data_IF_910229088006
#
_entry.id   IF_910229088006
#
_cell.length_a   1.000
_cell.length_b   1.000
_cell.length_c   1.000
_cell.angle_alpha   90.00
_cell.angle_beta   90.00
_cell.angle_gamma   90.00
#
_symmetry.space_group_name_H-M   'P 1'
#
loop_
_entity.id
_entity.type
_entity.pdbx_description
1 polymer ?
#
# COMPACT_ATOMS: atom_id res chain seq x y z
N UNK A 1 -15.34 32.73 -1.08
CA UNK A 1 -14.07 32.01 -1.78
C UNK A 1 -12.96 31.55 -0.71
N UNK A 2 -12.46 32.29 0.24
CA UNK A 2 -11.75 32.20 1.29
C UNK A 2 -12.05 31.04 2.10
N UNK A 3 -13.05 31.49 2.72
CA UNK A 3 -14.12 30.61 3.82
C UNK A 3 -13.97 28.79 3.65
N UNK A 4 -14.68 28.37 2.47
CA UNK A 4 -14.69 27.39 1.69
C UNK A 4 -13.20 26.83 1.39
N UNK A 5 -12.19 27.37 0.81
CA UNK A 5 -11.05 26.69 1.07
C UNK A 5 -10.43 26.33 1.92
N UNK A 6 -10.72 27.07 3.02
CA UNK A 6 -10.25 26.82 4.81
C UNK A 6 -11.06 25.62 5.21
N UNK A 7 -12.56 25.64 4.91
CA UNK A 7 -13.06 23.94 5.03
C UNK A 7 -12.62 23.00 4.76
N UNK A 8 -12.21 23.24 3.13
CA UNK A 8 -11.92 22.11 2.46
C UNK A 8 -10.58 21.58 2.73
N UNK A 9 -9.80 22.83 3.33
CA UNK A 9 -8.24 22.15 3.99
C UNK A 9 -7.89 21.25 5.47
N UNK A 10 -9.21 21.78 6.00
CA UNK A 10 -9.52 21.42 7.12
C UNK A 10 -10.36 19.88 7.24
N UNK A 11 -10.84 19.75 5.95
CA UNK A 11 -11.57 18.49 6.00
C UNK A 11 -10.61 17.23 5.49
N UNK A 12 -9.92 17.94 4.71
CA UNK A 12 -8.46 16.85 3.83
C UNK A 12 -7.49 16.83 5.12
N UNK A 13 -7.30 17.36 6.06
CA UNK A 13 -6.31 17.21 6.94
C UNK A 13 -6.81 16.59 8.07
N UNK A 14 -8.12 16.56 8.46
CA UNK A 14 -8.98 15.04 9.31
C UNK A 14 -8.74 13.92 8.48
N UNK A 15 -9.28 14.21 7.23
CA UNK A 15 -8.71 12.97 6.29
C UNK A 15 -7.64 12.63 6.08
N UNK A 16 -6.62 13.01 6.37
CA UNK A 16 -5.19 12.64 6.80
C UNK A 16 -4.66 12.13 7.76
N UNK A 17 -4.99 12.65 9.15
CA UNK A 17 -5.04 12.35 9.99
C UNK A 17 -5.58 11.36 10.49
N UNK A 18 -6.54 10.71 10.35
CA UNK A 18 -7.28 9.67 10.11
C UNK A 18 -6.92 8.79 9.58
N UNK A 19 -6.04 8.79 8.20
CA UNK A 19 -5.85 7.84 7.23
C UNK A 19 -3.84 7.68 7.95
N UNK A 20 -3.49 8.13 8.59
CA UNK A 20 -2.50 7.88 9.27
C UNK A 20 -2.18 7.50 10.91
N UNK A 21 -3.61 7.64 11.68
CA UNK A 21 -3.91 6.48 12.55
C UNK A 21 -4.25 5.34 12.13
N UNK A 22 -5.25 4.95 11.18
CA UNK A 22 -5.35 3.84 10.40
C UNK A 22 -3.93 3.04 10.42
N UNK A 23 -3.90 3.79 9.34
CA UNK A 23 -1.76 3.21 8.98
C UNK A 23 -1.14 2.60 9.58
N UNK A 24 -1.36 3.59 11.09
CA UNK A 24 -0.36 3.23 12.10
C UNK A 24 -0.50 1.73 13.24
N UNK A 25 -2.20 1.71 12.92
CA UNK A 25 -2.72 0.55 13.38
C UNK A 25 -2.65 -0.92 12.79
N UNK A 26 -2.74 -0.39 11.34
CA UNK A 26 -2.34 -1.68 10.16
C UNK A 26 -1.01 -2.45 10.47
N UNK A 27 -0.05 -1.16 10.68
CA UNK A 27 1.56 -1.88 10.89
C UNK A 27 1.34 -2.52 12.22
N UNK A 28 0.99 -2.02 13.39
CA UNK A 28 0.97 -2.95 14.53
C UNK A 28 0.98 -4.03 14.43
N UNK A 29 -0.58 -4.27 14.13
CA UNK A 29 -1.00 -5.47 13.58
C UNK A 29 -0.55 -6.54 12.45
N UNK A 30 0.19 -6.04 11.55
CA UNK A 30 1.21 -6.79 10.89
C UNK A 30 2.54 -7.11 11.39
N UNK A 31 3.09 -6.26 12.06
CA UNK A 31 4.08 -6.29 12.99
C UNK A 31 3.96 -7.65 14.15
N UNK A 32 2.97 -7.45 14.61
CA UNK A 32 2.55 -8.95 15.47
C UNK A 32 1.82 -10.22 14.72
N UNK A 33 1.44 -10.06 13.84
CA UNK A 33 1.00 -11.23 12.85
C UNK A 33 2.26 -11.57 12.12
N UNK A 34 3.74 -11.16 11.74
CA UNK A 34 4.73 -11.56 11.34
C UNK A 34 5.65 -12.33 12.31
N UNK A 35 5.72 -11.79 13.13
CA UNK A 35 6.93 -11.34 14.65
C UNK A 35 6.89 -12.81 14.29
N UNK A 36 6.19 -13.88 14.53
CA UNK A 36 6.69 -15.45 15.09
C UNK A 36 5.81 -16.05 13.89
N UNK A 37 7.18 -17.04 13.35
CA UNK A 37 6.13 -18.42 13.00
C UNK A 37 5.45 -18.98 13.75
N UNK A 38 4.04 -19.74 12.74
CA UNK A 38 2.93 -20.46 14.21
C UNK A 38 3.74 -21.92 13.69
N UNK A 39 4.00 -22.46 15.20
CA UNK A 39 3.88 -23.96 15.26
C UNK A 39 3.00 -24.93 15.00
N UNK A 40 3.01 -25.69 14.37
CA UNK A 40 2.32 -26.61 13.88
C UNK A 40 2.52 -27.97 14.77
N UNK A 41 1.20 -29.19 14.96
CA UNK A 41 1.81 -30.11 15.14
C UNK A 41 2.83 -31.29 14.23
N UNK A 42 3.22 -32.37 15.13
CA UNK A 42 4.06 -33.05 14.49
C UNK A 42 4.65 -34.27 15.23
N UNK A 43 5.06 -35.13 14.69
CA UNK A 43 5.70 -36.11 15.51
C UNK A 43 7.60 -35.66 16.17
N UNK A 44 7.73 -36.55 17.28
CA UNK A 44 9.19 -36.13 17.63
C UNK A 44 9.95 -36.19 17.28
N UNK A 45 10.85 -35.16 16.85
CA UNK A 45 12.30 -34.96 16.59
C UNK A 45 12.03 -34.52 14.97
N UNK A 46 10.52 -33.55 14.59
CA UNK A 46 10.21 -33.04 13.72
C UNK A 46 10.24 -31.07 14.30
N UNK A 47 10.32 -30.36 13.22
CA UNK A 47 10.19 -28.50 13.36
C UNK A 47 9.27 -28.64 12.51
N UNK A 48 8.07 -28.46 12.62
CA UNK A 48 6.64 -28.04 11.65
C UNK A 48 6.67 -26.63 11.96
N UNK A 49 6.72 -25.65 11.22
CA UNK A 49 6.54 -24.25 11.33
C UNK A 49 5.64 -23.67 10.19
N UNK A 50 4.79 -22.84 10.39
CA UNK A 50 3.53 -21.83 9.28
C UNK A 50 4.47 -21.01 9.35
N UNK A 51 4.42 -19.85 8.00
CA UNK A 51 5.45 -18.04 8.61
C UNK A 51 4.54 -18.10 7.05
N UNK A 52 4.26 -16.77 7.25
CA UNK A 52 3.84 -15.89 5.66
C UNK A 52 5.40 -15.22 4.84
N UNK A 53 5.06 -15.25 3.74
CA UNK A 53 6.27 -15.07 2.89
C UNK A 53 5.37 -14.34 1.97
N UNK A 54 6.05 -12.57 1.03
CA UNK A 54 5.68 -12.14 0.41
C UNK A 54 5.72 -12.37 -0.83
N UNK A 55 4.38 -12.46 -1.45
CA UNK A 55 4.37 -12.91 -3.05
C UNK A 55 5.40 -12.28 -4.06
N UNK A 56 5.73 -10.89 -3.98
CA UNK A 56 6.24 -10.41 -4.97
C UNK A 56 5.83 -8.72 -5.53
N UNK A 57 5.77 -8.82 -6.78
CA UNK A 57 5.66 -7.21 -7.17
C UNK A 57 4.01 -7.30 -7.25
N UNK A 58 3.40 -6.38 -6.26
CA UNK A 58 1.81 -6.00 -6.80
C UNK A 58 1.47 -4.35 -7.05
N UNK A 59 0.70 -4.18 -7.83
CA UNK A 59 -0.21 -3.35 -8.11
C UNK A 59 -1.30 -3.17 -7.44
N UNK A 60 -0.77 -1.29 -6.82
CA UNK A 60 -1.87 -0.64 -6.05
C UNK A 60 -2.98 0.05 -7.24
N UNK A 61 -3.74 -0.32 -7.22
CA UNK A 61 -4.88 0.81 -8.35
C UNK A 61 -5.66 1.57 -7.29
N UNK A 62 -5.51 2.86 -7.88
CA UNK A 62 -6.29 4.13 -7.58
C UNK A 62 -6.86 4.31 -8.90
N UNK A 63 -7.55 4.84 -8.93
CA UNK A 63 -8.97 6.12 -10.16
C UNK A 63 -9.44 6.89 -9.20
N UNK A 64 -10.34 7.72 -9.78
CA UNK A 64 -11.12 8.79 -9.17
C UNK A 64 -11.87 8.11 -7.79
N UNK A 65 -12.58 7.09 -8.09
CA UNK A 65 -13.53 5.99 -6.99
C UNK A 65 -12.86 5.62 -6.22
N UNK A 66 -11.48 5.69 -5.97
CA UNK A 66 -10.74 5.33 -5.00
C UNK A 66 -10.37 6.43 -3.98
N UNK A 67 -10.74 5.83 -2.59
CA UNK A 67 -10.62 6.69 -1.64
C UNK A 67 -9.23 6.95 -1.24
N UNK A 68 -8.46 8.51 -0.77
CA UNK A 68 -6.97 8.80 -0.61
C UNK A 68 -6.62 6.98 0.66
N UNK A 69 -7.25 7.11 1.93
CA UNK A 69 -7.56 6.48 2.62
C UNK A 69 -7.55 4.32 2.48
N UNK A 70 -8.04 4.61 1.68
CA UNK A 70 -7.55 2.99 0.63
C UNK A 70 -6.56 2.59 -0.01
N UNK A 71 -6.18 3.69 -0.98
CA UNK A 71 -5.05 3.68 -1.68
C UNK A 71 -3.64 3.79 -0.22
N UNK A 72 -3.82 4.72 0.69
CA UNK A 72 -2.96 4.35 1.44
C UNK A 72 -2.66 3.48 2.14
N UNK A 73 -3.55 2.89 2.72
CA UNK A 73 -3.59 1.55 3.10
C UNK A 73 -3.11 0.10 2.41
N UNK A 74 -3.45 0.49 1.24
CA UNK A 74 -2.70 -0.36 0.19
C UNK A 74 -1.86 -0.59 0.04
N UNK A 75 -1.51 0.52 -0.39
CA UNK A 75 0.30 0.87 -0.22
C UNK A 75 1.24 0.24 1.25
N UNK A 76 0.70 0.91 2.14
CA UNK A 76 1.17 0.51 3.34
C UNK A 76 1.40 -0.90 3.67
N UNK A 77 -0.01 -2.07 3.36
CA UNK A 77 0.07 -3.09 3.71
C UNK A 77 0.81 -3.78 2.79
N UNK A 78 1.12 -3.70 2.22
CA UNK A 78 1.76 -4.25 0.51
C UNK A 78 3.23 -4.07 1.09
N UNK A 79 3.88 -3.04 0.92
CA UNK A 79 5.37 -2.62 1.70
C UNK A 79 5.37 -3.50 2.95
N UNK A 80 5.01 -3.27 3.99
CA UNK A 80 5.35 -3.65 5.45
C UNK A 80 5.03 -5.35 5.66
N UNK A 81 4.16 -6.11 4.50
CA UNK A 81 4.39 -7.46 4.43
C UNK A 81 5.20 -8.08 3.32
N UNK A 82 6.09 -7.16 2.99
CA UNK A 82 7.22 -7.68 2.19
C UNK A 82 7.30 -7.33 0.74
N UNK A 83 6.33 -7.03 0.02
CA UNK A 83 6.32 -6.94 -1.21
C UNK A 83 6.96 -5.79 -1.37
N UNK A 84 6.86 -5.69 -2.97
CA UNK A 84 7.40 -4.36 -3.87
C UNK A 84 6.03 -3.92 -4.46
N UNK A 85 5.80 -2.86 -4.84
CA UNK A 85 4.55 -1.97 -5.07
C UNK A 85 5.09 -0.97 -6.01
N UNK A 86 4.13 -1.14 -7.21
CA UNK A 86 4.18 0.01 -8.27
C UNK A 86 2.25 0.57 -8.27
N UNK A 87 2.12 1.77 -7.57
CA UNK A 87 0.71 2.54 -7.25
C UNK A 87 0.32 3.04 -9.38
N UNK A 88 -0.28 2.52 -9.64
CA UNK A 88 -0.94 2.94 -10.79
C UNK A 88 -2.22 3.54 -10.60
N UNK A 89 -1.74 5.08 -11.25
CA UNK A 89 -2.89 6.27 -10.59
C UNK A 89 -3.14 6.75 -11.68
N UNK A 90 -4.75 7.15 -11.47
CA UNK A 90 -4.94 8.28 -12.86
C UNK A 90 -4.29 9.69 -12.79
N UNK A 91 -4.36 10.10 -14.20
CA UNK A 91 -3.50 11.39 -14.18
C UNK A 91 -3.76 12.70 -13.28
N UNK A 92 -5.01 12.53 -12.73
CA UNK A 92 -5.96 13.74 -11.79
C UNK A 92 -5.19 13.83 -10.52
N UNK A 93 -4.14 12.65 -10.09
CA UNK A 93 -3.34 12.18 -8.88
C UNK A 93 -1.68 11.85 -9.33
N UNK A 94 -1.23 11.69 -10.21
CA UNK A 94 -0.45 11.49 -10.95
C UNK A 94 0.80 12.24 -9.97
N UNK A 95 0.80 13.63 -9.80
CA UNK A 95 1.82 14.55 -9.31
C UNK A 95 1.63 14.40 -7.46
N UNK A 96 0.48 14.12 -7.00
CA UNK A 96 0.51 13.44 -5.96
C UNK A 96 1.11 12.84 -5.32
N UNK A 97 0.49 11.45 -6.26
CA UNK A 97 1.43 9.96 -5.72
C UNK A 97 2.96 9.82 -5.89
N UNK A 98 3.53 11.23 -6.80
CA UNK A 98 5.26 11.24 -6.60
C UNK A 98 5.52 12.20 -6.24
N UNK A 99 5.04 12.97 -5.62
CA UNK A 99 4.97 13.61 -3.99
C UNK A 99 5.40 12.71 -2.80
N UNK A 100 4.28 11.53 -2.92
CA UNK A 100 4.01 10.75 -1.91
C UNK A 100 5.39 9.56 -1.86
N UNK A 101 5.49 9.47 -3.16
CA UNK A 101 6.76 8.27 -3.53
C UNK A 101 8.55 8.73 -3.11
N UNK A 102 8.14 10.43 -3.24
CA UNK A 102 9.54 11.09 -3.14
C UNK A 102 9.53 11.49 -1.40
N UNK A 103 8.82 11.82 -0.90
CA UNK A 103 8.40 11.48 0.82
C UNK A 103 8.52 10.18 1.46
N UNK A 104 8.28 9.06 0.83
CA UNK A 104 8.56 7.65 1.30
C UNK A 104 9.88 7.60 0.58
N UNK A 105 10.95 7.86 -0.31
CA UNK A 105 12.33 7.69 -0.12
C UNK A 105 13.37 8.73 0.63
N UNK A 106 12.82 9.87 0.97
CA UNK A 106 13.53 10.74 2.10
C UNK A 106 13.32 10.09 3.34
N UNK A 107 12.59 9.02 3.96
CA UNK A 107 12.43 8.32 5.00
C UNK A 107 13.75 7.05 5.13
N UNK A 108 14.89 6.94 4.01
CA UNK A 108 15.82 6.20 3.98
C UNK A 108 15.16 4.76 3.32
N UNK A 109 13.95 4.93 2.54
CA UNK A 109 13.50 3.34 2.36
C UNK A 109 14.87 3.34 1.17
N UNK A 110 14.87 1.96 0.48
CA UNK A 110 15.32 1.29 -0.64
C UNK A 110 15.10 2.29 -1.62
N UNK A 111 15.54 2.51 -2.92
CA UNK A 111 15.07 2.57 -3.94
C UNK A 111 14.75 1.45 -4.79
N UNK A 112 13.45 1.66 -5.16
CA UNK A 112 12.75 0.61 -6.47
C UNK A 112 11.47 -0.13 -5.48
N UNK A 113 11.74 -0.13 -4.14
CA UNK A 113 10.47 -0.76 -3.48
C UNK A 113 9.24 -0.39 -3.47
N UNK A 114 9.00 0.89 -3.81
CA UNK A 114 7.55 1.95 -4.41
C UNK A 114 7.59 2.86 -5.44
N UNK A 115 7.32 2.26 -6.62
CA UNK A 115 7.27 3.11 -7.64
C UNK A 115 5.92 3.80 -7.93
N UNK A 116 6.13 4.68 -8.99
CA UNK A 116 4.68 5.53 -9.31
C UNK A 116 4.44 4.95 -11.01
N UNK A 117 3.47 4.60 -11.48
CA UNK A 117 2.56 4.53 -12.86
C UNK A 117 1.88 5.15 -13.16
N UNK A 118 1.56 6.01 -14.63
CA UNK A 118 0.29 6.75 -14.77
C UNK A 118 -0.77 5.09 -14.81
N UNK A 119 -1.75 5.46 -14.92
CA UNK A 119 -3.28 4.43 -15.02
C UNK A 119 -3.34 4.19 -16.85
N UNK A 120 -2.51 4.41 -18.05
CA UNK A 120 -2.38 4.65 -18.99
C UNK A 120 -1.55 3.12 -19.11
N UNK A 121 -0.90 2.55 -18.26
CA UNK A 121 -0.03 1.59 -18.29
C UNK A 121 -0.37 0.64 -17.37
N UNK A 122 -1.59 0.42 -17.21
CA UNK A 122 -1.79 -0.46 -16.35
C UNK A 122 -2.26 -1.99 -17.11
N UNK A 123 -2.37 -1.29 -18.65
CA UNK A 123 -2.64 -3.06 -19.22
C UNK A 123 -1.53 -3.38 -19.39
N UNK A 124 -0.19 -2.76 -19.46
CA UNK A 124 1.13 -3.37 -19.84
C UNK A 124 1.56 -4.08 -18.58
N UNK A 125 1.02 -3.09 -17.19
CA UNK A 125 1.59 -3.74 -16.14
C UNK A 125 0.72 -4.91 -15.63
N UNK A 126 -0.53 -5.42 -16.15
CA UNK A 126 -1.07 -6.58 -15.83
C UNK A 126 -0.18 -7.87 -16.65
N UNK A 127 0.25 -7.15 -17.55
CA UNK A 127 0.69 -8.87 -18.57
C UNK A 127 2.12 -8.88 -18.25
N UNK A 128 2.80 -8.37 -17.42
CA UNK A 128 3.97 -8.27 -16.79
C UNK A 128 4.03 -9.82 -15.48
N UNK A 129 5.29 -10.86 -16.59
CA UNK A 129 4.87 -12.26 -15.77
C UNK A 129 5.78 -12.03 -14.33
N UNK A 130 6.08 -10.83 -13.85
CA UNK A 130 6.77 -10.92 -12.47
C UNK A 130 5.47 -10.47 -11.92
N UNK A 131 4.19 -9.99 -12.45
CA UNK A 131 3.52 -8.99 -11.21
C UNK A 131 2.74 -10.26 -10.49
N UNK A 132 2.53 -10.23 -9.48
CA UNK A 132 2.42 -11.13 -8.46
C UNK A 132 1.09 -11.05 -8.04
N UNK A 133 0.02 -10.06 -8.12
CA UNK A 133 -0.95 -9.25 -7.69
C UNK A 133 -1.36 -8.71 -8.08
N UNK A 134 -2.66 -8.01 -7.76
CA UNK A 134 -3.20 -6.32 -7.80
C UNK A 134 -4.21 -6.51 -6.51
N UNK A 135 -4.03 -5.31 -6.32
CA UNK A 135 -5.44 -4.51 -5.41
C UNK A 135 -5.90 -3.85 -5.47
N UNK A 136 -7.28 -4.24 -5.93
CA UNK A 136 -8.38 -3.29 -6.45
C UNK A 136 -9.48 -2.82 -5.19
N UNK A 137 -9.77 -1.70 -5.18
CA UNK A 137 -11.03 -1.47 -4.36
C UNK A 137 -12.46 -2.10 -5.10
N UNK A 138 -12.97 -2.69 -4.31
CA UNK A 138 -14.22 -3.58 -4.78
C UNK A 138 -15.18 -1.97 -4.25
N UNK A 139 -15.82 -1.38 -5.08
CA UNK A 139 -16.97 -0.95 -4.62
C UNK A 139 -18.40 -2.15 -5.11
N UNK A 140 -19.00 -2.32 -4.32
CA UNK A 140 -20.36 -3.56 -4.39
C UNK A 140 -21.33 -2.65 -5.42
#
# INVERSE_FOLDING_TARGET
AKLAKVDIMDELADDLNRTLATSRQQLTSIERLLAKPKGLPGPTGESNKLYLEPRGVLVCFADKGVTFEYWTLSIVTALATGNVVVSAVSDLFYDEALEFQKNFLETGAPEGVFQVARLSHLSDLLMDEHLAGVVVDSHP
#
